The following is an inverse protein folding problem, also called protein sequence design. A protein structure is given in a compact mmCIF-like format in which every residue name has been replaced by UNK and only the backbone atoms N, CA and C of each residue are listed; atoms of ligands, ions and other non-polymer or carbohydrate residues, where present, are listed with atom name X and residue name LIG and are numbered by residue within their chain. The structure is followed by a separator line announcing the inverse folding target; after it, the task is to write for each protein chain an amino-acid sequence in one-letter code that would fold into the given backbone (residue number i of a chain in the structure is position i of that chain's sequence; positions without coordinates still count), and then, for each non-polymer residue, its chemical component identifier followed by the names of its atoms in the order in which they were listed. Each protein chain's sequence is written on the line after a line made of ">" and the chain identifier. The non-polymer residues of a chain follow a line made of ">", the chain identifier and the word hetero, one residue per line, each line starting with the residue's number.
data_IF_278703375336
#
_entry.id   IF_278703375336
#
_cell.length_a   1.000
_cell.length_b   1.000
_cell.length_c   1.000
_cell.angle_alpha   90.00
_cell.angle_beta   90.00
_cell.angle_gamma   90.00
#
_symmetry.space_group_name_H-M   'P 1'
#
loop_
_entity.id
_entity.type
_entity.pdbx_description
1 polymer ?
#
# COMPACT_ATOMS: atom_id res chain seq x y z
N UNK A 1 -10.94 11.04 -3.15
CA UNK A 1 -12.61 10.63 -3.01
C UNK A 1 -12.63 8.98 -2.87
N UNK A 2 -13.35 8.24 -1.74
CA UNK A 2 -13.83 6.86 -2.15
C UNK A 2 -15.04 7.06 -1.78
N UNK A 3 -16.02 6.68 -3.01
CA UNK A 3 -17.46 6.47 -2.93
C UNK A 3 -17.88 5.05 -2.51
N UNK A 4 -19.20 5.55 -1.44
CA UNK A 4 -19.98 4.17 -1.53
C UNK A 4 -21.18 4.22 -1.59
N UNK A 5 -22.36 3.40 -1.11
CA UNK A 5 -23.57 3.05 -1.72
C UNK A 5 -24.46 4.28 -0.89
N UNK A 6 -23.90 4.75 0.32
CA UNK A 6 -24.44 5.64 1.16
C UNK A 6 -24.00 6.92 1.15
N UNK A 7 -22.89 7.20 0.45
CA UNK A 7 -22.38 8.88 0.50
C UNK A 7 -20.56 8.79 -0.09
N UNK A 8 -19.74 9.72 0.52
CA UNK A 8 -18.09 9.24 0.33
C UNK A 8 -17.28 9.74 1.34
N UNK A 9 -16.26 9.18 1.46
CA UNK A 9 -15.00 9.95 2.12
C UNK A 9 -14.27 10.26 0.93
N UNK A 10 -13.70 11.87 1.25
CA UNK A 10 -12.40 12.53 1.17
C UNK A 10 -11.08 12.43 1.80
N UNK A 11 -10.21 12.24 1.45
CA UNK A 11 -9.13 12.30 2.04
C UNK A 11 -8.47 13.76 0.76
N UNK A 12 -8.15 14.79 2.12
CA UNK A 12 -7.14 15.68 1.46
C UNK A 12 -5.87 15.92 1.94
N UNK A 13 -4.53 16.47 1.26
CA UNK A 13 -3.59 16.39 2.16
C UNK A 13 -3.92 17.06 4.06
N UNK A 14 -2.69 16.97 4.71
CA UNK A 14 -2.55 17.11 5.94
C UNK A 14 -3.14 16.56 6.73
N UNK A 15 -3.36 15.31 6.72
CA UNK A 15 -4.20 14.05 7.33
C UNK A 15 -6.16 14.47 7.74
N UNK A 16 -6.09 14.88 6.61
CA UNK A 16 -7.72 15.69 6.70
C UNK A 16 -8.99 14.78 6.26
N UNK A 17 -9.47 14.25 6.81
CA UNK A 17 -10.37 13.45 6.01
C UNK A 17 -12.03 13.56 6.50
N UNK A 18 -13.10 13.63 5.12
CA UNK A 18 -14.20 14.14 5.40
C UNK A 18 -15.25 13.05 5.09
N UNK A 19 -16.37 13.05 5.73
CA UNK A 19 -17.30 11.56 5.31
C UNK A 19 -18.54 12.47 5.03
N UNK A 20 -18.84 12.46 3.78
CA UNK A 20 -20.12 13.09 2.85
C UNK A 20 -21.62 11.69 3.05
N UNK A 21 -22.62 12.42 3.34
CA UNK A 21 -23.96 11.50 2.91
C UNK A 21 -23.99 11.67 1.98
N UNK A 22 -24.99 10.76 0.89
CA UNK A 22 -25.53 10.43 -0.27
C UNK A 22 -25.57 12.02 -1.13
N UNK A 23 -26.78 12.39 -0.44
CA UNK A 23 -26.74 14.60 -0.71
C UNK A 23 -25.14 15.29 -0.87
N UNK A 24 -24.07 14.74 -0.82
CA UNK A 24 -23.15 15.43 -0.06
C UNK A 24 -23.21 16.10 1.03
N UNK A 25 -23.80 16.16 1.84
CA UNK A 25 -23.82 16.92 2.96
C UNK A 25 -22.79 15.90 3.93
N UNK A 26 -21.72 17.07 4.23
CA UNK A 26 -20.99 17.14 5.00
C UNK A 26 -21.59 16.35 6.39
N UNK A 27 -20.69 15.04 6.78
CA UNK A 27 -21.21 14.31 8.27
C UNK A 27 -20.46 14.94 9.55
N UNK A 28 -19.26 14.60 9.03
CA UNK A 28 -17.84 14.89 9.82
C UNK A 28 -17.13 14.73 9.02
N UNK A 29 -16.16 15.70 9.82
CA UNK A 29 -14.72 16.05 9.71
C UNK A 29 -14.03 15.53 10.71
N UNK A 30 -12.63 14.75 10.37
CA UNK A 30 -11.43 14.73 11.06
C UNK A 30 -9.90 15.47 10.52
N UNK A 31 -9.16 16.12 11.40
CA UNK A 31 -8.17 16.46 11.25
C UNK A 31 -7.36 16.06 12.21
N UNK A 32 -6.14 15.11 11.73
CA UNK A 32 -5.10 15.12 13.01
C UNK A 32 -4.25 15.67 13.32
N UNK A 33 -4.39 16.23 14.33
CA UNK A 33 -3.64 17.19 15.70
C UNK A 33 -2.24 16.66 15.86
N UNK A 34 -1.97 15.74 15.83
CA UNK A 34 -0.54 14.92 16.68
C UNK A 34 0.39 14.38 15.85
N UNK A 35 -0.31 14.29 14.38
CA UNK A 35 0.80 13.87 13.09
C UNK A 35 1.03 14.85 11.96
N UNK A 36 1.13 16.45 12.25
CA UNK A 36 1.63 17.09 12.02
C UNK A 36 2.88 17.21 11.54
N UNK A 37 3.62 16.47 10.19
CA UNK A 37 4.42 16.80 9.59
C UNK A 37 5.00 18.01 8.58
N UNK A 38 5.92 18.18 7.93
CA UNK A 38 5.90 19.28 6.35
C UNK A 38 5.82 18.60 5.64
N UNK A 39 5.05 18.25 4.61
CA UNK A 39 5.58 17.51 3.80
C UNK A 39 6.20 18.21 2.76
N UNK A 40 7.01 18.83 2.47
CA UNK A 40 7.36 19.80 2.02
C UNK A 40 9.24 20.06 2.35
N UNK A 41 9.19 19.64 3.67
CA UNK A 41 10.53 18.93 4.27
C UNK A 41 11.38 17.87 3.39
N UNK A 42 12.71 18.69 2.87
CA UNK A 42 13.58 17.65 2.32
C UNK A 42 14.54 16.43 3.19
N UNK A 43 14.79 17.25 4.60
CA UNK A 43 15.85 17.10 4.95
C UNK A 43 15.40 15.89 6.61
N UNK A 44 14.12 16.02 6.67
CA UNK A 44 13.29 15.52 8.18
C UNK A 44 12.59 14.25 7.24
N UNK A 45 12.87 13.41 7.09
CA UNK A 45 12.20 12.06 6.94
C UNK A 45 11.25 11.11 7.65
N UNK A 46 11.21 11.84 8.85
CA UNK A 46 10.44 10.95 10.37
C UNK A 46 9.73 12.11 10.79
N UNK A 47 8.07 11.48 11.04
CA UNK A 47 7.75 11.93 11.29
C UNK A 47 6.85 11.10 12.41
N UNK A 48 5.66 12.07 12.65
CA UNK A 48 4.50 11.22 14.27
C UNK A 48 4.30 9.64 13.75
N UNK A 49 3.83 9.28 12.15
CA UNK A 49 3.61 8.21 11.82
C UNK A 49 4.97 6.70 11.91
N UNK A 50 5.86 7.98 11.48
CA UNK A 50 7.42 6.83 11.58
C UNK A 50 7.81 6.52 13.01
N UNK A 51 7.47 7.10 14.16
CA UNK A 51 8.04 6.94 15.51
C UNK A 51 6.38 5.53 16.18
N UNK A 52 5.46 6.01 15.11
CA UNK A 52 4.31 5.10 15.93
C UNK A 52 4.76 3.73 15.21
N UNK A 53 4.76 3.32 14.03
CA UNK A 53 5.37 2.45 13.18
C UNK A 53 6.74 1.63 14.15
N UNK A 54 7.35 2.42 14.34
CA UNK A 54 8.90 1.94 14.97
C UNK A 54 8.15 1.48 16.59
N UNK A 55 7.91 2.20 17.26
CA UNK A 55 7.11 1.91 18.22
C UNK A 55 7.15 0.81 18.45
N UNK A 56 5.56 0.57 17.68
CA UNK A 56 4.75 -0.88 17.56
C UNK A 56 5.98 -2.05 16.93
N UNK A 57 6.85 -1.99 15.92
CA UNK A 57 8.13 -3.01 15.68
C UNK A 57 8.70 -3.32 16.89
N UNK A 58 9.03 -2.30 18.02
CA UNK A 58 10.24 -2.63 18.64
C UNK A 58 9.54 -3.40 20.03
N UNK A 59 7.65 -2.90 20.17
CA UNK A 59 7.34 -3.33 20.90
C UNK A 59 6.77 -5.07 20.99
N UNK A 60 6.36 -5.23 19.36
CA UNK A 60 6.64 -6.78 19.15
C UNK A 60 7.05 -7.05 19.05
N UNK A 61 8.43 -7.30 18.74
CA UNK A 61 9.79 -7.96 19.23
C UNK A 61 9.84 -8.24 20.39
N UNK A 62 9.88 -7.36 21.34
CA UNK A 62 9.83 -7.51 22.73
C UNK A 62 9.09 -8.33 23.52
N UNK A 63 7.69 -8.57 23.57
CA UNK A 63 6.52 -9.25 23.44
C UNK A 63 6.62 -10.19 22.49
N UNK A 64 7.38 -10.81 21.57
CA UNK A 64 7.32 -11.86 20.74
C UNK A 64 6.16 -12.28 20.30
N UNK A 65 4.91 -10.93 19.90
CA UNK A 65 4.33 -10.84 19.31
C UNK A 65 3.97 -10.56 18.18
N UNK A 66 3.90 -11.56 16.96
CA UNK A 66 3.54 -11.08 15.63
C UNK A 66 3.13 -10.47 15.19
N UNK A 67 2.07 -10.04 15.69
CA UNK A 67 0.92 -9.45 14.99
C UNK A 67 0.88 -7.91 14.98
N UNK A 68 1.39 -7.81 14.20
CA UNK A 68 1.78 -6.22 13.23
C UNK A 68 0.75 -5.57 12.51
N UNK A 69 0.08 -4.03 12.60
CA UNK A 69 -0.98 -3.53 11.90
C UNK A 69 -0.69 -4.19 10.24
N UNK A 70 0.52 -4.52 9.90
CA UNK A 70 1.14 -4.81 8.13
C UNK A 70 1.69 -5.73 8.37
N UNK A 71 1.18 -7.24 8.46
CA UNK A 71 2.09 -8.34 8.70
C UNK A 71 2.23 -9.11 6.88
N UNK A 72 3.47 -9.71 6.78
CA UNK A 72 4.00 -9.76 5.45
C UNK A 72 3.30 -10.02 4.07
N UNK A 73 1.90 -10.87 4.41
CA UNK A 73 0.97 -11.32 3.54
C UNK A 73 0.62 -9.78 2.75
N UNK A 74 0.01 -9.08 3.45
CA UNK A 74 -0.35 -8.00 3.46
C UNK A 74 0.49 -6.80 2.51
N UNK A 75 1.60 -6.92 3.28
CA UNK A 75 2.97 -6.14 2.74
C UNK A 75 3.03 -6.63 0.88
N UNK A 76 2.99 -8.11 1.22
CA UNK A 76 3.29 -8.28 -0.40
C UNK A 76 2.21 -8.34 -1.19
N UNK A 77 0.70 -8.31 -0.98
CA UNK A 77 -0.49 -8.28 -1.87
C UNK A 77 -0.07 -6.71 -2.34
N UNK A 78 0.27 -5.55 -1.43
CA UNK A 78 0.25 -4.04 -1.80
C UNK A 78 1.47 -3.98 -2.88
N UNK A 79 2.63 -4.68 -2.16
CA UNK A 79 4.06 -4.40 -3.29
C UNK A 79 3.79 -5.12 -4.68
N UNK A 80 3.05 -6.50 -5.02
CA UNK A 80 2.81 -6.74 -6.14
C UNK A 80 1.99 -6.05 -7.19
N UNK A 81 1.01 -5.37 -6.65
CA UNK A 81 0.07 -4.30 -7.51
C UNK A 81 0.53 -3.51 -8.13
N UNK A 82 1.79 -2.88 -6.92
CA UNK A 82 3.05 -2.25 -7.63
C UNK A 82 3.49 -2.51 -9.26
N UNK A 83 4.79 -3.77 -8.64
CA UNK A 83 5.05 -4.89 -10.07
C UNK A 83 4.37 -5.20 -11.29
N UNK A 84 2.77 -5.52 -10.80
CA UNK A 84 1.29 -5.65 -12.20
C UNK A 84 1.51 -4.20 -12.86
N UNK A 85 1.29 -3.45 -12.12
CA UNK A 85 1.30 -1.95 -12.90
C UNK A 85 2.41 -1.34 -13.80
N UNK A 86 3.58 -1.64 -13.28
CA UNK A 86 4.73 -1.34 -14.02
C UNK A 86 4.56 -2.76 -15.19
N UNK A 87 4.22 -3.27 -15.15
CA UNK A 87 4.29 -4.55 -16.16
C UNK A 87 3.72 -4.24 -16.96
N UNK A 88 1.80 -3.66 -17.39
CA UNK A 88 1.17 -3.26 -17.96
C UNK A 88 1.40 -1.65 -18.43
N UNK A 89 1.94 -0.96 -17.51
CA UNK A 89 2.73 0.32 -18.24
C UNK A 89 3.82 -0.22 -19.17
N UNK A 90 4.45 -1.02 -18.99
CA UNK A 90 5.75 -1.30 -20.14
C UNK A 90 5.65 -2.11 -21.10
N UNK A 91 3.88 -2.95 -20.80
CA UNK A 91 3.41 -3.49 -22.66
C UNK A 91 2.65 -2.90 -23.04
N UNK A 92 2.21 -1.70 -22.13
CA UNK A 92 1.15 -0.83 -22.82
C UNK A 92 -0.55 -1.83 -22.85
N UNK A 93 -0.42 -2.86 -22.45
CA UNK A 93 -1.70 -4.05 -22.19
C UNK A 93 -1.90 -4.30 -20.39
N UNK A 94 -3.48 -4.84 -21.20
CA UNK A 94 -4.03 -4.98 -19.85
C UNK A 94 -3.32 -6.53 -19.29
N UNK A 95 -2.90 -6.54 -18.26
CA UNK A 95 -2.05 -7.45 -17.07
C UNK A 95 -3.32 -8.35 -16.76
N UNK A 96 -3.76 -9.74 -17.42
CA UNK A 96 -4.79 -10.78 -16.13
C UNK A 96 -3.71 -11.29 -15.50
N UNK A 97 -4.57 -11.74 -13.76
CA UNK A 97 -3.63 -12.53 -12.70
C UNK A 97 -4.54 -13.42 -12.41
N UNK A 98 -4.05 -14.34 -12.23
CA UNK A 98 -4.44 -15.18 -10.98
C UNK A 98 -5.03 -14.73 -9.18
N UNK A 99 -6.00 -14.80 -8.97
CA UNK A 99 -6.79 -14.33 -7.94
C UNK A 99 -6.22 -14.65 -6.27
N UNK A 100 -5.79 -16.04 -6.52
CA UNK A 100 -5.71 -17.07 -5.92
C UNK A 100 -3.99 -16.95 -5.57
N UNK A 101 -3.15 -16.89 -6.65
CA UNK A 101 -1.68 -16.90 -6.33
C UNK A 101 -1.03 -15.37 -6.61
N UNK A 102 -2.10 -14.69 -7.47
CA UNK A 102 -1.19 -13.36 -7.51
C UNK A 102 -0.10 -12.96 -8.79
N UNK A 103 -0.27 -14.22 -9.62
CA UNK A 103 0.68 -14.51 -11.07
C UNK A 103 -0.01 -13.97 -11.82
N UNK A 104 1.02 -13.67 -12.83
CA UNK A 104 0.20 -14.04 -14.01
C UNK A 104 -0.35 -14.83 -14.76
N UNK A 105 -1.99 -14.61 -15.22
CA UNK A 105 -3.14 -15.87 -15.85
C UNK A 105 -2.36 -16.25 -17.21
N UNK A 106 -2.00 -16.93 -17.53
CA UNK A 106 -1.82 -17.62 -18.99
C UNK A 106 -2.35 -17.00 -20.37
N UNK A 107 -0.86 -16.65 -20.46
CA UNK A 107 -1.72 -15.83 -22.16
C UNK A 107 -1.93 -14.31 -21.18
N UNK A 108 -1.35 -13.82 -20.16
CA UNK A 108 -1.43 -12.53 -20.19
C UNK A 108 -0.05 -12.12 -20.52
N UNK A 109 0.03 -10.59 -20.94
CA UNK A 109 1.21 -10.23 -21.48
C UNK A 109 2.15 -9.94 -20.00
N UNK A 110 3.61 -9.63 -20.47
CA UNK A 110 4.34 -9.65 -19.58
C UNK A 110 5.51 -10.34 -18.82
N UNK A 111 5.15 -11.72 -19.08
CA UNK A 111 5.66 -13.05 -18.64
C UNK A 111 7.19 -12.92 -18.59
N UNK A 112 7.94 -12.39 -19.99
CA UNK A 112 9.46 -12.10 -19.43
C UNK A 112 9.56 -11.15 -18.47
N UNK A 113 8.67 -10.01 -17.89
CA UNK A 113 8.82 -9.36 -16.64
C UNK A 113 8.67 -9.92 -15.16
N UNK A 114 8.03 -10.85 -15.49
CA UNK A 114 7.80 -11.73 -13.87
C UNK A 114 8.65 -12.01 -13.16
N UNK A 115 10.34 -12.19 -13.84
CA UNK A 115 11.39 -12.98 -12.93
C UNK A 115 12.65 -12.01 -14.00
N UNK A 116 13.20 -11.93 -12.58
CA UNK A 116 14.75 -11.09 -12.69
C UNK A 116 15.76 -12.14 -12.80
N UNK A 117 16.71 -12.13 -13.87
CA UNK A 117 17.89 -13.18 -13.67
C UNK A 117 18.55 -12.87 -11.82
N UNK A 118 18.84 -14.01 -11.99
CA UNK A 118 19.32 -14.16 -10.43
C UNK A 118 20.97 -13.87 -10.18
N UNK A 119 21.72 -13.93 -9.22
CA UNK A 119 23.06 -14.12 -9.69
C UNK A 119 23.45 -15.78 -9.73
N UNK A 120 24.33 -16.30 -10.27
CA UNK A 120 24.76 -17.77 -10.17
C UNK A 120 24.89 -18.25 -8.89
N UNK A 121 24.12 -19.05 -8.28
CA UNK A 121 23.27 -19.82 -6.81
C UNK A 121 22.45 -18.85 -5.98
N UNK A 122 22.06 -18.06 -6.49
CA UNK A 122 21.22 -17.40 -5.52
C UNK A 122 19.76 -17.57 -6.36
N UNK A 123 19.45 -18.27 -7.23
CA UNK A 123 18.34 -18.87 -7.55
C UNK A 123 17.46 -19.85 -7.14
N UNK A 124 15.79 -18.54 -6.83
CA UNK A 124 14.92 -19.07 -6.02
C UNK A 124 14.45 -20.62 -6.36
N UNK A 125 14.43 -21.59 -4.86
CA UNK A 125 13.98 -22.60 -5.40
C UNK A 125 12.56 -22.36 -4.72
N UNK A 126 11.36 -22.65 -5.36
CA UNK A 126 10.02 -22.66 -5.62
C UNK A 126 9.29 -23.48 -5.83
#
# INVERSE_FOLDING_TARGET
>A
MIYGLKGAVLFTPNNICTLFDAGGKELKKWTAKDVVGDATNRTDPTQGLDAAHLSNFVTCIREKNPATPSPAAVAHASTLLTHLANIAQRTGETVKVNPETGRLAAGSPGAELWAREYEKGWEMRV
#
